data_IF_802705155175
#
_entry.id   IF_802705155175
#
_cell.length_a   1.000
_cell.length_b   1.000
_cell.length_c   1.000
_cell.angle_alpha   90.00
_cell.angle_beta   90.00
_cell.angle_gamma   90.00
#
_symmetry.space_group_name_H-M   'P 1'
#
loop_
_entity.id
_entity.type
_entity.pdbx_description
1 polymer ?
#
# COMPACT_ATOMS: atom_id res chain seq x y z
N UNK A 1 18.91 -4.71 -20.98
CA UNK A 1 19.48 -6.45 -20.93
C UNK A 1 17.95 -7.21 -21.64
N UNK A 2 17.24 -7.18 -22.42
CA UNK A 2 16.45 -8.01 -23.15
C UNK A 2 16.54 -9.48 -22.98
N UNK A 3 16.30 -10.20 -21.71
CA UNK A 3 16.83 -11.49 -21.62
C UNK A 3 15.17 -12.68 -22.52
N UNK A 4 15.80 -13.64 -23.14
CA UNK A 4 15.01 -14.37 -24.19
C UNK A 4 14.36 -15.13 -23.13
N UNK A 5 12.80 -14.89 -22.59
CA UNK A 5 12.16 -15.86 -22.18
C UNK A 5 12.28 -16.93 -22.82
N UNK A 6 13.00 -18.23 -22.16
CA UNK A 6 12.40 -19.50 -22.09
C UNK A 6 10.63 -19.94 -22.26
N UNK A 7 10.42 -20.61 -23.13
CA UNK A 7 8.64 -21.00 -23.48
C UNK A 7 8.29 -22.09 -22.01
N UNK A 8 9.57 -22.77 -21.91
CA UNK A 8 9.06 -24.27 -21.05
C UNK A 8 8.10 -24.00 -19.67
N UNK A 9 8.49 -22.50 -19.44
CA UNK A 9 7.76 -22.28 -17.74
C UNK A 9 6.41 -22.44 -18.23
N UNK A 10 5.59 -22.31 -19.59
CA UNK A 10 4.02 -21.88 -19.91
C UNK A 10 3.16 -23.16 -19.47
N UNK A 11 4.21 -24.18 -19.00
CA UNK A 11 3.45 -25.18 -18.19
C UNK A 11 2.90 -24.96 -16.81
N UNK A 12 4.10 -24.44 -16.29
CA UNK A 12 4.06 -24.12 -14.73
C UNK A 12 3.07 -22.79 -14.67
N UNK A 13 2.96 -22.18 -15.35
CA UNK A 13 1.96 -20.92 -15.47
C UNK A 13 0.89 -21.73 -15.70
N UNK A 14 0.38 -22.23 -16.85
CA UNK A 14 -0.83 -22.91 -17.18
C UNK A 14 -1.01 -23.71 -15.57
N UNK A 15 -0.55 -24.54 -14.80
CA UNK A 15 -0.67 -25.37 -13.93
C UNK A 15 -1.28 -24.40 -12.80
N UNK A 16 -0.26 -23.41 -12.58
CA UNK A 16 -0.57 -21.98 -11.55
C UNK A 16 -1.99 -21.33 -11.74
N UNK A 17 -2.22 -20.99 -13.34
CA UNK A 17 -3.67 -20.81 -12.99
C UNK A 17 -4.64 -21.81 -13.25
N UNK A 18 -4.52 -22.96 -13.45
CA UNK A 18 -5.39 -24.32 -12.97
C UNK A 18 -5.79 -24.27 -11.53
N UNK A 19 -4.56 -23.85 -10.79
CA UNK A 19 -4.52 -23.90 -9.81
C UNK A 19 -5.67 -22.64 -8.86
N UNK A 20 -5.78 -22.05 -9.21
CA UNK A 20 -6.42 -20.43 -9.25
C UNK A 20 -7.67 -20.95 -9.39
N UNK A 21 -7.64 -21.36 -10.77
CA UNK A 21 -9.23 -21.55 -11.83
C UNK A 21 -9.94 -22.46 -11.03
N UNK A 22 -9.56 -23.44 -10.13
CA UNK A 22 -10.43 -24.30 -9.43
C UNK A 22 -11.77 -23.44 -8.57
N UNK A 23 -11.65 -22.18 -8.50
CA UNK A 23 -12.59 -22.05 -7.73
C UNK A 23 -14.00 -20.89 -8.58
N UNK A 24 -13.68 -20.74 -10.17
CA UNK A 24 -14.83 -20.27 -11.19
C UNK A 24 -13.90 -20.08 -12.70
N UNK A 25 -13.84 -21.10 -13.30
CA UNK A 25 -13.76 -20.99 -14.75
C UNK A 25 -14.17 -20.47 -15.95
N UNK A 26 -15.48 -19.89 -15.61
CA UNK A 26 -16.05 -19.90 -16.98
C UNK A 26 -16.31 -18.21 -16.65
N UNK A 27 -15.96 -17.52 -15.42
CA UNK A 27 -15.90 -16.04 -14.87
C UNK A 27 -14.70 -15.16 -15.78
N UNK A 28 -13.43 -15.66 -15.37
CA UNK A 28 -11.80 -15.46 -15.86
C UNK A 28 -11.61 -15.19 -17.04
N UNK A 29 -11.92 -16.55 -17.99
CA UNK A 29 -11.29 -16.58 -19.49
C UNK A 29 -12.45 -15.86 -20.06
N UNK A 30 -13.18 -15.17 -19.85
CA UNK A 30 -14.17 -14.58 -20.93
C UNK A 30 -13.77 -13.14 -20.94
N UNK A 31 -13.34 -12.05 -20.16
CA UNK A 31 -13.06 -11.12 -19.75
C UNK A 31 -11.85 -10.42 -19.54
N UNK A 32 -10.67 -11.25 -19.75
CA UNK A 32 -9.28 -10.70 -20.07
C UNK A 32 -8.55 -11.45 -20.87
N UNK A 33 -7.46 -10.08 -21.62
CA UNK A 33 -6.92 -10.63 -22.55
C UNK A 33 -5.69 -11.51 -22.05
N UNK A 34 -5.95 -12.65 -22.23
CA UNK A 34 -5.47 -13.84 -21.28
C UNK A 34 -3.49 -13.97 -21.24
N UNK A 35 -3.61 -13.19 -22.69
CA UNK A 35 -1.88 -12.84 -22.46
C UNK A 35 -1.00 -11.33 -22.15
N UNK A 36 -2.29 -10.90 -21.63
CA UNK A 36 -1.77 -9.68 -20.71
C UNK A 36 -1.36 -10.60 -19.01
N UNK A 37 -2.22 -11.19 -18.63
CA UNK A 37 -2.09 -11.79 -17.32
C UNK A 37 -1.35 -12.79 -17.31
N UNK A 38 -1.07 -13.72 -18.47
CA UNK A 38 -0.23 -14.36 -18.02
C UNK A 38 1.08 -13.69 -18.29
N UNK A 39 1.55 -12.88 -18.94
CA UNK A 39 3.06 -12.48 -19.22
C UNK A 39 2.93 -11.60 -17.79
N UNK A 40 1.94 -11.11 -16.76
CA UNK A 40 2.06 -10.28 -15.52
C UNK A 40 2.57 -11.25 -14.50
N UNK A 41 1.92 -11.67 -14.56
CA UNK A 41 2.09 -13.19 -13.59
C UNK A 41 3.60 -14.04 -13.56
N UNK A 42 4.05 -13.93 -15.08
CA UNK A 42 5.39 -14.75 -15.30
C UNK A 42 6.42 -13.78 -15.02
N UNK A 43 5.93 -12.25 -15.20
CA UNK A 43 6.95 -11.13 -14.86
C UNK A 43 7.03 -11.17 -13.24
N UNK A 44 6.06 -11.17 -12.34
CA UNK A 44 6.06 -11.30 -11.12
C UNK A 44 6.49 -12.41 -10.12
N UNK A 45 6.54 -13.77 -10.80
CA UNK A 45 7.29 -15.01 -10.34
C UNK A 45 8.45 -15.08 -11.18
N UNK A 46 9.05 -14.32 -12.36
CA UNK A 46 10.17 -14.55 -12.14
C UNK A 46 11.41 -13.07 -11.13
N UNK A 47 10.26 -11.86 -11.15
CA UNK A 47 10.47 -10.95 -9.83
C UNK A 47 11.06 -11.80 -8.75
N UNK A 48 9.78 -12.42 -8.43
CA UNK A 48 9.95 -13.51 -6.82
C UNK A 48 11.18 -14.21 -6.95
N UNK A 49 11.50 -14.76 -7.85
CA UNK A 49 12.80 -16.35 -8.04
C UNK A 49 13.91 -15.28 -7.67
N UNK A 50 13.71 -14.13 -8.70
CA UNK A 50 15.40 -13.09 -8.64
C UNK A 50 16.01 -12.62 -7.85
N UNK A 51 14.79 -12.23 -6.43
CA UNK A 51 14.66 -11.99 -5.52
C UNK A 51 14.85 -12.26 -3.94
N UNK A 52 15.16 -13.44 -4.60
CA UNK A 52 15.40 -14.63 -3.59
C UNK A 52 16.79 -15.04 -2.94
N UNK A 53 17.63 -13.86 -3.79
CA UNK A 53 18.95 -13.71 -2.81
C UNK A 53 19.46 -12.60 -2.17
N UNK A 54 19.14 -13.06 -1.02
CA UNK A 54 19.53 -11.87 -0.15
C UNK A 54 20.35 -10.48 -0.70
N UNK A 55 21.28 -10.89 -1.04
CA UNK A 55 22.67 -10.18 -1.59
C UNK A 55 21.73 -9.41 -2.88
N UNK A 56 21.35 -9.74 -3.68
CA UNK A 56 20.59 -9.38 -4.79
C UNK A 56 19.31 -7.77 -4.43
N UNK A 57 18.55 -8.46 -2.94
CA UNK A 57 17.93 -7.89 -2.44
C UNK A 57 18.72 -6.53 -2.18
N UNK A 58 19.49 -6.78 -1.32
CA UNK A 58 20.34 -5.32 -0.40
C UNK A 58 20.52 -4.55 -1.90
N UNK A 59 21.52 -5.26 -2.65
CA UNK A 59 21.87 -4.67 -3.71
C UNK A 59 21.09 -3.83 -4.15
N UNK A 60 19.43 -4.08 -4.69
CA UNK A 60 18.70 -3.67 -5.13
C UNK A 60 18.51 -2.61 -4.68
N UNK A 61 18.08 -2.27 -3.16
CA UNK A 61 17.38 -1.60 -1.76
C UNK A 61 18.61 -0.28 -2.17
N UNK A 62 20.15 -0.68 -1.88
CA UNK A 62 20.75 0.46 -1.79
C UNK A 62 20.72 0.97 -3.32
N UNK A 63 20.92 0.21 -4.85
CA UNK A 63 20.64 1.19 -5.65
C UNK A 63 19.61 1.94 -5.68
N UNK A 64 18.44 1.87 -5.74
CA UNK A 64 17.16 2.45 -4.97
C UNK A 64 17.43 3.73 -4.31
N UNK A 65 17.82 3.67 -3.18
CA UNK A 65 18.01 4.75 -2.22
C UNK A 65 19.00 5.73 -2.48
N UNK A 66 20.36 4.84 -3.89
CA UNK A 66 21.44 6.18 -4.12
C UNK A 66 20.54 6.70 -5.55
N UNK A 67 20.14 5.82 -6.50
CA UNK A 67 19.55 6.49 -7.48
C UNK A 67 18.32 7.12 -7.60
N UNK A 68 16.94 6.96 -6.92
CA UNK A 68 15.81 7.55 -6.72
C UNK A 68 15.20 8.15 -5.35
N UNK A 69 16.38 8.50 -4.62
CA UNK A 69 15.88 9.41 -3.41
C UNK A 69 17.28 10.71 -3.17
N UNK A 70 17.11 11.59 -3.25
CA UNK A 70 17.25 12.77 -2.52
C UNK A 70 17.97 12.67 -1.47
N UNK A 71 18.66 13.68 -1.33
CA UNK A 71 19.41 13.59 0.34
C UNK A 71 18.50 14.00 1.33
N UNK A 72 17.46 15.33 0.88
CA UNK A 72 16.24 15.93 1.61
C UNK A 72 15.31 14.47 1.99
N UNK A 73 15.18 13.85 0.98
CA UNK A 73 14.34 12.70 1.05
C UNK A 73 14.56 11.80 2.33
N UNK A 74 15.78 11.02 1.62
CA UNK A 74 16.99 10.34 2.76
C UNK A 74 16.54 10.84 4.25
N UNK A 75 16.47 12.19 4.56
CA UNK A 75 16.37 12.93 6.17
C UNK A 75 15.32 12.72 6.36
N UNK A 76 13.69 12.80 5.50
CA UNK A 76 12.57 12.82 5.87
C UNK A 76 12.41 11.29 6.04
N UNK A 77 12.79 10.38 5.34
CA UNK A 77 12.74 9.13 5.29
C UNK A 77 12.76 8.43 7.16
N UNK A 78 14.41 9.17 7.41
CA UNK A 78 14.51 9.11 8.69
C UNK A 78 14.36 9.87 10.08
N UNK A 79 13.68 10.55 9.94
CA UNK A 79 12.42 11.36 10.52
C UNK A 79 11.26 10.25 10.61
N UNK A 80 10.62 10.29 9.77
CA UNK A 80 9.49 9.25 9.49
C UNK A 80 9.90 8.10 10.23
N UNK A 81 10.46 7.21 9.76
CA UNK A 81 11.17 5.74 10.83
C UNK A 81 11.04 6.13 12.02
N UNK A 82 11.75 6.87 12.41
CA UNK A 82 11.89 7.30 14.28
C UNK A 82 10.70 8.16 14.54
N UNK A 83 9.81 8.61 14.07
CA UNK A 83 8.68 9.07 14.29
C UNK A 83 7.75 8.01 14.72
N UNK A 84 7.92 7.09 13.62
CA UNK A 84 6.86 5.60 13.80
C UNK A 84 7.74 4.75 14.93
N UNK A 85 8.21 4.53 15.22
CA UNK A 85 9.01 3.65 16.68
C UNK A 85 8.85 4.43 17.53
N UNK A 86 8.96 5.86 18.16
CA UNK A 86 8.89 6.33 18.81
C UNK A 86 7.00 6.51 19.45
N UNK A 87 5.94 6.00 18.53
CA UNK A 87 4.83 6.37 18.43
C UNK A 87 4.44 5.21 18.98
N UNK A 88 3.81 4.71 20.35
CA UNK A 88 3.09 3.74 20.62
C UNK A 88 1.45 3.82 20.08
N UNK A 89 1.40 2.76 19.36
CA UNK A 89 0.09 2.70 18.43
C UNK A 89 -0.98 1.55 19.68
N UNK A 90 -2.44 1.87 19.82
CA UNK A 90 -3.26 0.72 20.23
C UNK A 90 -3.84 0.52 19.58
N UNK A 91 -4.27 -0.92 19.83
CA UNK A 91 -5.38 -1.68 18.83
C UNK A 91 -6.36 -2.07 19.73
N UNK A 92 -7.30 -2.26 18.94
CA UNK A 92 -8.90 -2.69 19.41
C UNK A 92 -8.79 -4.33 19.11
N UNK A 93 -9.54 -5.09 19.70
CA UNK A 93 -10.25 -6.13 19.33
C UNK A 93 -11.32 -6.20 17.71
N UNK A 94 -10.31 -6.45 16.93
CA UNK A 94 -10.96 -6.15 15.40
C UNK A 94 -12.50 -7.10 15.21
N UNK A 95 -13.31 -6.10 14.67
CA UNK A 95 -14.46 -6.39 14.06
C UNK A 95 -14.99 -6.35 12.83
N UNK A 96 -15.51 -7.28 11.97
CA UNK A 96 -15.38 -6.85 10.57
C UNK A 96 -17.09 -7.50 9.98
N UNK A 97 -17.98 -6.92 9.70
CA UNK A 97 -19.24 -6.97 8.99
C UNK A 97 -19.60 -6.49 7.35
N UNK A 98 -18.48 -7.03 6.78
CA UNK A 98 -18.73 -6.38 5.15
C UNK A 98 -18.51 -7.35 4.32
N UNK A 99 -19.83 -7.78 3.49
CA UNK A 99 -20.15 -8.56 2.54
C UNK A 99 -19.75 -7.80 0.94
N UNK A 100 -19.95 -8.61 0.34
CA UNK A 100 -19.64 -7.89 -1.13
C UNK A 100 -20.41 -6.79 -1.82
N UNK A 101 -21.75 -7.09 -1.35
CA UNK A 101 -23.04 -5.68 -1.94
C UNK A 101 -22.30 -4.46 -0.76
N UNK A 102 -22.05 -4.69 0.34
CA UNK A 102 -21.46 -3.49 1.39
C UNK A 102 -20.67 -3.05 0.58
N UNK A 103 -19.60 -3.67 0.03
CA UNK A 103 -17.90 -3.45 -0.41
C UNK A 103 -18.55 -2.26 -1.50
N UNK A 104 -19.05 -2.65 -2.82
CA UNK A 104 -19.15 -2.15 -4.34
C UNK A 104 -20.26 -1.16 -3.38
N UNK A 105 -21.19 -1.07 -2.98
CA UNK A 105 -22.08 -0.20 -2.60
C UNK A 105 -21.64 1.21 -1.90
N UNK A 106 -20.59 1.07 -0.72
CA UNK A 106 -19.83 2.10 -0.28
C UNK A 106 -18.92 2.66 -0.71
N UNK A 107 -17.95 1.82 -1.42
CA UNK A 107 -17.19 2.59 -2.82
C UNK A 107 -17.84 3.21 -3.16
N UNK A 108 -19.02 2.70 -4.01
CA UNK A 108 -19.67 3.63 -4.91
C UNK A 108 -20.06 4.97 -4.53
N UNK A 109 -20.43 5.44 -3.25
CA UNK A 109 -21.57 6.49 -2.31
C UNK A 109 -19.98 6.89 -1.99
N UNK A 110 -18.80 6.73 -1.38
CA UNK A 110 -17.39 7.69 -1.28
C UNK A 110 -17.07 8.06 -2.82
N UNK A 111 -16.43 7.57 -3.47
CA UNK A 111 -16.12 7.91 -4.64
C UNK A 111 -17.16 9.01 -5.52
N UNK A 112 -18.31 8.71 -5.63
CA UNK A 112 -19.09 10.12 -5.93
C UNK A 112 -19.14 11.06 -5.30
N UNK A 113 -18.42 11.05 -4.18
CA UNK A 113 -18.30 12.75 -3.04
C UNK A 113 -16.71 12.89 -3.45
N UNK A 114 -15.85 12.17 -4.09
CA UNK A 114 -14.60 12.73 -4.54
C UNK A 114 -14.26 13.56 -5.58
N UNK A 115 -15.09 12.50 -6.95
CA UNK A 115 -14.58 12.89 -8.64
C UNK A 115 -15.41 12.00 -9.76
N UNK A 116 -16.17 12.33 -10.13
CA UNK A 116 -17.07 11.56 -11.46
C UNK A 116 -16.17 10.68 -11.90
N UNK A 117 -14.73 10.98 -11.89
CA UNK A 117 -13.82 10.46 -13.04
C UNK A 117 -13.82 8.92 -12.45
N UNK A 118 -13.15 9.15 -10.88
CA UNK A 118 -12.84 8.25 -9.86
C UNK A 118 -14.35 7.12 -9.98
N UNK A 119 -15.43 7.51 -9.66
CA UNK A 119 -16.79 6.61 -9.86
C UNK A 119 -16.85 6.35 -10.80
N UNK A 120 -16.71 6.88 -12.16
CA UNK A 120 -17.06 6.27 -13.43
C UNK A 120 -15.91 5.51 -13.68
N UNK A 121 -14.14 5.07 -13.23
CA UNK A 121 -13.40 3.90 -13.26
C UNK A 121 -14.16 3.14 -12.32
N UNK A 122 -14.55 3.01 -11.35
CA UNK A 122 -15.26 1.78 -10.56
C UNK A 122 -15.86 0.94 -11.37
N UNK A 123 -17.45 2.05 -12.14
CA UNK A 123 -18.09 1.71 -13.22
C UNK A 123 -17.72 1.25 -13.96
N UNK A 124 -16.98 1.53 -15.07
CA UNK A 124 -15.78 1.01 -16.25
C UNK A 124 -15.59 0.04 -15.99
N UNK A 125 -14.74 -0.62 -14.66
CA UNK A 125 -14.33 -1.59 -14.30
C UNK A 125 -14.99 -2.46 -13.91
N UNK A 126 -16.24 -2.75 -13.60
CA UNK A 126 -17.32 -3.46 -13.56
C UNK A 126 -17.61 -3.97 -14.98
N UNK A 127 -17.84 -2.74 -15.68
CA UNK A 127 -19.05 -3.23 -16.64
C UNK A 127 -17.55 -3.28 -18.07
N UNK A 128 -17.04 -3.39 -18.15
CA UNK A 128 -15.52 -4.49 -18.68
C UNK A 128 -14.72 -4.96 -18.28
N UNK A 129 -15.75 -5.71 -17.03
CA UNK A 129 -14.92 -7.02 -16.46
C UNK A 129 -13.81 -7.11 -15.77
N UNK A 130 -13.34 -5.71 -15.45
CA UNK A 130 -11.75 -5.18 -15.14
C UNK A 130 -11.47 -5.61 -13.78
N UNK A 131 -12.59 -5.49 -12.90
CA UNK A 131 -12.68 -5.92 -11.72
C UNK A 131 -12.85 -7.37 -10.67
N UNK A 132 -11.79 -7.94 -10.52
CA UNK A 132 -12.19 -9.26 -9.58
C UNK A 132 -12.06 -9.25 -8.24
N UNK A 133 -13.27 -9.95 -7.27
CA UNK A 133 -13.27 -10.00 -6.12
C UNK A 133 -12.89 -11.47 -6.11
N UNK A 134 -12.21 -12.31 -5.12
CA UNK A 134 -12.26 -13.17 -4.83
C UNK A 134 -12.09 -13.22 -3.26
N UNK A 135 -12.82 -14.44 -2.73
CA UNK A 135 -12.74 -14.94 -1.31
C UNK A 135 -11.41 -15.49 -0.91
N UNK A 136 -10.79 -15.39 -0.63
CA UNK A 136 -9.22 -15.99 0.12
C UNK A 136 -9.41 -16.62 1.11
N UNK A 137 -8.82 -17.75 1.09
CA UNK A 137 -9.16 -19.04 2.31
C UNK A 137 -7.96 -19.00 3.43
N UNK A 138 -6.95 -18.05 2.52
CA UNK A 138 -5.38 -18.13 2.84
C UNK A 138 -4.89 -16.56 2.93
N UNK A 139 -4.13 -16.22 3.88
CA UNK A 139 -3.41 -15.21 4.04
C UNK A 139 -2.61 -15.05 3.17
N UNK A 140 -2.57 -14.33 1.86
CA UNK A 140 -1.48 -14.07 1.10
C UNK A 140 -0.70 -12.66 1.53
N UNK A 141 0.17 -11.61 0.83
CA UNK A 141 0.87 -11.11 1.27
C UNK A 141 0.10 -9.76 0.61
N UNK A 142 -0.53 -10.07 0.19
CA UNK A 142 -1.64 -8.82 -0.46
C UNK A 142 -3.23 -8.82 -0.06
N UNK A 143 -3.58 -7.64 -0.08
CA UNK A 143 -5.08 -7.83 -0.10
C UNK A 143 -5.79 -7.06 -1.57
N UNK A 144 -5.39 -6.53 -1.91
CA UNK A 144 -5.55 -6.00 -3.35
C UNK A 144 -4.57 -5.88 -4.16
N UNK A 145 -4.73 -5.80 -5.67
CA UNK A 145 -3.40 -5.42 -6.55
C UNK A 145 -4.10 -4.37 -7.77
N UNK A 146 -3.35 -3.40 -8.37
CA UNK A 146 -3.79 -3.07 -9.67
C UNK A 146 -2.86 -3.55 -10.59
N UNK A 147 -3.16 -3.58 -11.93
CA UNK A 147 -2.27 -4.39 -12.77
C UNK A 147 -3.01 -3.08 -14.00
N UNK A 148 -1.85 -2.33 -14.08
CA UNK A 148 -1.74 -1.26 -14.72
C UNK A 148 -0.89 -1.66 -16.35
N UNK A 149 -1.64 -2.67 -16.60
CA UNK A 149 -0.40 -3.16 -18.38
C UNK A 149 -1.22 -1.80 -19.09
N UNK A 150 -2.34 -1.92 -19.17
CA UNK A 150 -2.46 -0.76 -19.72
C UNK A 150 -3.25 0.33 -19.54
N UNK A 151 -4.00 1.49 -20.61
CA UNK A 151 -4.67 2.53 -20.07
C UNK A 151 -5.89 2.25 -18.81
N UNK A 152 -6.53 0.88 -18.92
CA UNK A 152 -7.70 0.64 -18.51
C UNK A 152 -7.25 -0.79 -17.48
N UNK A 153 -6.54 0.03 -16.54
CA UNK A 153 -6.10 -1.06 -15.50
C UNK A 153 -7.21 -2.14 -14.99
N UNK A 154 -6.55 -3.25 -14.52
CA UNK A 154 -7.45 -4.37 -14.17
C UNK A 154 -7.24 -4.62 -12.17
N UNK A 155 -8.08 -5.13 -11.65
CA UNK A 155 -8.29 -4.84 -10.17
C UNK A 155 -8.17 -6.33 -9.96
N UNK A 156 -7.88 -6.72 -8.46
CA UNK A 156 -7.93 -7.64 -8.10
C UNK A 156 -8.24 -7.65 -6.68
N UNK A 157 -9.07 -8.02 -6.12
CA UNK A 157 -9.43 -7.69 -4.45
C UNK A 157 -9.85 -9.12 -3.70
N UNK A 158 -8.63 -9.14 -2.98
CA UNK A 158 -8.85 -10.66 -1.84
C UNK A 158 -10.03 -10.37 -0.72
N UNK A 159 -11.12 -11.05 -0.46
CA UNK A 159 -11.83 -10.45 0.36
C UNK A 159 -11.49 -11.22 1.24
N UNK A 160 -11.33 -11.39 2.70
CA UNK A 160 -11.36 -12.27 3.63
C UNK A 160 -12.69 -11.98 4.72
N UNK A 161 -12.55 -13.05 5.20
CA UNK A 161 -13.73 -12.95 6.14
C UNK A 161 -13.30 -12.23 7.60
N UNK A 162 -12.30 -11.87 7.32
CA UNK A 162 -11.42 -11.11 9.09
C UNK A 162 -10.89 -9.23 8.07
N UNK A 163 -11.26 -9.12 7.01
CA UNK A 163 -10.82 -7.74 7.01
C UNK A 163 -11.79 -6.63 5.77
N UNK A 164 -11.64 -5.28 5.75
CA UNK A 164 -12.64 -4.75 5.40
C UNK A 164 -12.12 -4.04 3.97
N UNK A 165 -12.45 -5.49 2.84
CA UNK A 165 -12.37 -5.09 1.18
C UNK A 165 -12.58 -4.10 0.72
N UNK A 166 -13.78 -3.38 1.65
CA UNK A 166 -14.04 -2.04 0.89
C UNK A 166 -12.90 -0.48 0.60
N UNK A 167 -11.91 -0.71 1.99
CA UNK A 167 -11.08 0.11 2.01
C UNK A 167 -9.81 -0.12 1.10
N UNK A 168 -9.74 -1.30 0.76
CA UNK A 168 -9.19 -1.88 -0.14
C UNK A 168 -9.37 -1.72 -1.66
N UNK A 169 -10.74 -1.87 -1.82
CA UNK A 169 -11.45 -1.35 -3.36
C UNK A 169 -11.27 0.13 -3.50
N UNK A 170 -11.36 0.51 -3.04
CA UNK A 170 -11.06 2.16 -2.96
C UNK A 170 -9.38 2.29 -3.31
N UNK A 171 -9.01 1.93 -2.20
CA UNK A 171 -7.28 1.98 -2.87
C UNK A 171 -6.55 1.65 -4.30
N UNK A 172 -7.35 0.31 -5.03
CA UNK A 172 -6.62 -0.06 -6.04
C UNK A 172 -7.42 0.84 -6.95
N UNK A 173 -8.69 0.95 -6.83
CA UNK A 173 -9.51 2.16 -8.22
C UNK A 173 -8.55 3.48 -8.15
N UNK A 174 -8.19 3.86 -6.87
CA UNK A 174 -7.53 5.45 -6.43
C UNK A 174 -5.91 4.98 -7.46
N UNK A 175 -5.41 3.79 -7.23
CA UNK A 175 -4.41 3.87 -8.45
C UNK A 175 -5.17 3.96 -9.95
N UNK A 176 -6.11 3.70 -10.65
CA UNK A 176 -6.86 3.57 -11.77
C UNK A 176 -6.96 4.98 -12.12
N UNK A 177 -7.36 6.12 -11.12
CA UNK A 177 -8.30 6.92 -11.09
C UNK A 177 -6.65 7.85 -11.72
N UNK A 178 -5.77 7.66 -10.46
CA UNK A 178 -4.26 8.50 -10.93
C UNK A 178 -3.57 8.29 -12.09
N UNK A 179 -4.02 7.12 -12.72
CA UNK A 179 -3.31 6.70 -13.91
C UNK A 179 -4.42 7.30 -14.99
N UNK A 180 -5.52 7.78 -15.05
CA UNK A 180 -6.37 8.16 -15.90
C UNK A 180 -5.78 9.66 -16.31
N UNK A 181 -6.08 10.31 -14.84
CA UNK A 181 -5.58 11.86 -14.67
C UNK A 181 -4.15 12.34 -15.15
N UNK A 182 -2.90 11.21 -14.99
CA UNK A 182 -1.68 11.41 -15.63
C UNK A 182 -1.23 11.31 -16.65
N UNK A 183 -2.24 10.29 -17.39
CA UNK A 183 -2.09 9.57 -18.87
C UNK A 183 -0.61 8.72 -18.67
N UNK A 184 -1.07 8.04 -17.27
CA UNK A 184 0.50 7.31 -16.38
C UNK A 184 1.46 7.64 -16.83
N UNK A 185 2.12 8.71 -16.72
CA UNK A 185 3.47 9.34 -16.88
C UNK A 185 3.96 9.11 -15.21
N UNK A 186 2.74 9.71 -13.91
CA UNK A 186 2.81 9.34 -12.72
C UNK A 186 3.48 7.65 -12.39
N UNK A 187 2.67 6.72 -12.59
CA UNK A 187 3.25 5.01 -12.30
C UNK A 187 4.53 5.23 -13.33
N UNK A 188 4.95 5.11 -14.42
CA UNK A 188 5.97 5.40 -15.41
C UNK A 188 6.94 5.84 -15.16
N UNK A 189 7.30 7.36 -14.91
CA UNK A 189 8.17 8.30 -14.45
C UNK A 189 8.30 9.29 -13.59
N UNK A 190 7.28 8.93 -12.60
CA UNK A 190 6.92 9.60 -11.50
C UNK A 190 7.86 9.77 -10.01
N UNK A 191 7.46 10.05 -9.19
CA UNK A 191 8.36 9.69 -7.60
C UNK A 191 7.55 8.75 -6.97
N UNK A 192 9.01 7.83 -6.87
CA UNK A 192 8.13 6.17 -6.23
C UNK A 192 7.73 6.17 -4.92
N UNK A 193 8.42 7.31 -4.20
CA UNK A 193 7.35 7.52 -2.89
C UNK A 193 6.43 7.87 -2.43
N UNK A 194 5.91 8.29 -3.59
CA UNK A 194 4.18 8.96 -3.48
C UNK A 194 3.13 8.11 -3.99
N UNK A 195 4.12 7.27 -4.93
CA UNK A 195 2.93 5.92 -5.63
C UNK A 195 1.63 5.64 -5.28
N UNK A 196 1.90 5.77 -3.74
CA UNK A 196 0.60 5.29 -2.73
C UNK A 196 -0.70 6.50 -2.07
N UNK A 197 -0.07 7.62 -1.98
CA UNK A 197 -0.36 8.44 -1.35
C UNK A 197 -2.11 9.00 -1.31
N UNK A 198 -2.39 9.40 -2.64
CA UNK A 198 -3.70 9.60 -2.82
C UNK A 198 -4.64 7.48 -2.45
N UNK A 199 -4.20 6.98 -2.58
CA UNK A 199 -4.87 5.79 -2.48
C UNK A 199 -4.91 5.55 -1.07
N UNK A 200 -3.84 6.07 -0.16
CA UNK A 200 -3.97 5.82 1.32
C UNK A 200 -4.95 6.75 1.74
N UNK A 201 -4.48 7.64 1.34
CA UNK A 201 -5.26 8.80 1.74
C UNK A 201 -7.09 8.73 1.76
N UNK A 202 -7.24 8.09 0.58
CA UNK A 202 -8.58 7.38 -0.20
C UNK A 202 -9.31 6.71 1.31
N UNK A 203 -8.81 5.80 1.68
CA UNK A 203 -8.59 4.93 2.58
C UNK A 203 -8.93 5.57 3.87
N UNK A 204 -8.35 6.45 4.39
CA UNK A 204 -8.62 7.31 5.73
C UNK A 204 -9.82 7.78 5.86
N UNK A 205 -10.10 8.73 4.28
CA UNK A 205 -11.12 9.56 3.99
C UNK A 205 -12.74 8.48 4.04
N UNK A 206 -12.57 7.27 3.30
CA UNK A 206 -13.55 6.67 2.97
C UNK A 206 -13.98 6.04 4.97
N UNK A 207 -13.08 5.72 5.08
CA UNK A 207 -13.67 5.11 6.59
C UNK A 207 -14.46 6.28 7.56
N UNK A 208 -13.98 7.09 7.52
CA UNK A 208 -14.34 8.66 7.81
C UNK A 208 -16.13 8.51 7.88
N UNK A 209 -16.22 8.63 5.75
CA UNK A 209 -17.13 8.53 5.25
C UNK A 209 -18.22 7.75 5.80
N UNK A 210 -18.06 6.33 5.83
CA UNK A 210 -18.72 5.34 6.58
C UNK A 210 -19.29 5.26 7.90
N UNK A 211 -18.35 5.70 8.62
CA UNK A 211 -18.32 6.11 10.29
C UNK A 211 -19.76 6.86 9.80
N UNK A 212 -19.65 8.14 9.77
CA UNK A 212 -20.23 9.72 9.45
C UNK A 212 -21.53 9.23 8.75
N UNK A 213 -22.10 8.87 8.12
CA UNK A 213 -22.94 7.86 7.24
C UNK A 213 -23.73 6.91 7.85
N UNK A 214 -23.32 6.21 9.01
CA UNK A 214 -24.08 5.20 9.73
C UNK A 214 -23.80 3.83 9.04
N UNK A 215 -22.62 3.78 8.19
CA UNK A 215 -22.82 2.54 6.81
C UNK A 215 -22.32 1.54 7.86
N UNK A 216 -21.28 1.69 8.88
CA UNK A 216 -20.18 1.00 9.88
C UNK A 216 -20.53 1.20 11.21
N UNK A 217 -20.53 0.48 11.87
CA UNK A 217 -20.32 0.85 14.05
C UNK A 217 -19.30 1.28 13.94
N UNK A 218 -19.17 1.37 15.04
CA UNK A 218 -18.20 2.57 15.96
C UNK A 218 -16.82 1.57 15.91
N UNK A 219 -16.97 0.33 16.20
CA UNK A 219 -16.06 -1.02 16.16
C UNK A 219 -15.31 -1.39 15.23
N UNK A 220 -16.21 -1.27 14.34
CA UNK A 220 -15.67 -1.64 12.92
C UNK A 220 -14.73 0.05 11.88
N UNK A 221 -15.40 1.31 12.31
CA UNK A 221 -14.40 2.10 12.29
C UNK A 221 -12.76 2.49 12.93
N UNK A 222 -13.13 1.57 14.23
CA UNK A 222 -11.92 1.74 14.92
C UNK A 222 -10.97 0.60 14.29
N UNK A 223 -11.82 -0.61 14.11
CA UNK A 223 -10.76 -1.91 13.43
C UNK A 223 -10.25 -1.22 12.24
N UNK A 224 -11.04 -0.48 11.36
CA UNK A 224 -10.25 0.03 10.07
C UNK A 224 -8.94 0.60 10.25
N UNK A 225 -9.35 1.67 11.13
CA UNK A 225 -8.54 2.83 11.65
C UNK A 225 -6.97 2.19 11.98
N UNK A 226 -7.12 1.03 12.66
CA UNK A 226 -6.21 0.23 13.69
C UNK A 226 -5.54 -0.42 11.90
N UNK A 227 -6.57 -1.25 11.40
CA UNK A 227 -5.85 -1.92 10.16
C UNK A 227 -5.02 -1.15 9.13
N UNK A 228 -5.60 0.46 8.34
CA UNK A 228 -4.72 1.03 8.72
C UNK A 228 -3.80 1.81 8.96
N UNK A 229 -3.55 1.86 10.04
CA UNK A 229 -2.19 1.83 10.75
C UNK A 229 -1.47 0.41 10.92
N UNK A 230 -1.53 -0.61 11.14
CA UNK A 230 -1.16 -1.49 11.34
C UNK A 230 -0.55 -1.87 9.79
N UNK A 231 -1.05 -1.86 8.86
CA UNK A 231 -0.62 -1.70 7.45
C UNK A 231 0.42 -1.52 6.92
N UNK A 232 0.33 -0.02 7.13
CA UNK A 232 1.45 0.79 7.03
C UNK A 232 2.85 1.30 7.34
N UNK A 233 2.70 1.18 8.94
CA UNK A 233 3.59 1.81 9.73
C UNK A 233 4.39 0.65 10.87
N UNK A 234 3.04 0.42 11.53
CA UNK A 234 3.46 -0.99 13.04
C UNK A 234 4.33 -2.30 12.32
N UNK A 235 3.27 -2.77 11.32
CA UNK A 235 3.80 -4.01 11.38
C UNK A 235 5.13 -4.66 10.95
N UNK A 236 5.62 -3.22 9.76
CA UNK A 236 6.77 -3.46 9.10
C UNK A 236 8.01 -2.41 9.41
N UNK A 237 7.31 -1.68 10.24
CA UNK A 237 8.44 -0.60 10.76
C UNK A 237 9.93 -1.29 11.54
N UNK A 238 10.21 -1.71 11.97
CA UNK A 238 11.58 -2.11 12.51
C UNK A 238 12.31 -3.16 10.84
N UNK A 239 11.54 -3.20 9.94
CA UNK A 239 12.10 -4.26 9.13
C UNK A 239 12.77 -3.11 8.01
N UNK A 240 11.76 -2.26 8.00
CA UNK A 240 11.85 -0.76 7.26
C UNK A 240 13.47 0.10 8.01
N UNK A 241 13.55 0.45 9.43
CA UNK A 241 14.70 0.64 9.81
C UNK A 241 15.98 0.28 9.25
N UNK A 242 15.76 -1.43 10.09
CA UNK A 242 16.61 -2.18 9.33
C UNK A 242 17.46 -2.18 7.49
N UNK A 243 16.46 -2.03 6.45
CA UNK A 243 16.67 -2.33 5.46
C UNK A 243 17.12 -0.78 4.97
N UNK A 244 16.95 -0.06 5.54
CA UNK A 244 17.42 1.81 5.54
C UNK A 244 18.53 1.62 5.88
N UNK A 245 19.17 0.94 7.42
CA UNK A 245 20.07 1.43 7.55
C UNK A 245 21.06 0.54 6.69
N UNK A 246 20.64 -0.64 6.23
CA UNK A 246 21.29 -1.85 5.77
C UNK A 246 22.29 -1.08 4.19
N UNK A 247 21.12 -0.02 3.71
CA UNK A 247 21.05 0.53 2.50
C UNK A 247 21.76 1.74 2.03
N UNK A 248 22.51 2.28 3.48
CA UNK A 248 23.21 3.61 3.69
C UNK A 248 24.52 2.65 4.18
N UNK A 249 24.82 1.08 3.93
CA UNK A 249 26.00 0.89 4.11
C UNK A 249 26.95 0.90 2.60
N UNK A 250 28.52 0.98 2.98
CA UNK A 250 29.42 0.96 1.38
C UNK A 250 28.88 -0.02 0.92
N UNK A 251 29.22 -1.28 1.51
CA UNK A 251 28.96 -2.88 0.90
C UNK A 251 28.03 -3.55 1.97
N UNK A 252 27.42 -3.96 0.89
CA UNK A 252 26.24 -5.26 1.60
C UNK A 252 26.93 -6.29 2.34
N UNK A 253 26.17 -6.24 3.31
CA UNK A 253 27.09 -6.97 4.90
C UNK A 253 27.20 -8.32 4.31
N UNK A 254 27.98 -9.62 4.62
CA UNK A 254 28.26 -10.94 4.38
C UNK A 254 26.66 -11.42 5.52
N UNK A 255 26.06 -12.74 5.35
CA UNK A 255 25.16 -13.60 5.47
C UNK A 255 25.35 -13.55 7.15
N UNK A 256 26.80 -13.82 7.61
CA UNK A 256 26.81 -13.66 9.16
C UNK A 256 26.60 -12.57 9.85
N UNK A 257 26.80 -11.43 9.51
CA UNK A 257 26.64 -9.74 9.77
C UNK A 257 25.23 -9.75 9.66
N UNK A 258 24.52 -9.87 8.79
CA UNK A 258 22.76 -9.95 8.59
C UNK A 258 22.41 -10.76 9.88
N UNK A 259 22.83 -12.03 10.30
CA UNK A 259 22.44 -12.71 11.07
C UNK A 259 22.53 -12.23 12.50
N UNK A 260 23.17 -11.53 12.53
CA UNK A 260 23.56 -10.83 14.08
C UNK A 260 22.93 -9.26 14.14
N UNK A 261 22.82 -9.03 13.39
CA UNK A 261 21.95 -7.34 13.02
C UNK A 261 20.58 -8.18 13.33
N UNK A 262 19.77 -9.29 12.77
CA UNK A 262 18.72 -9.63 13.26
C UNK A 262 18.49 -10.32 14.34
N UNK A 263 19.08 -11.18 15.00
CA UNK A 263 19.61 -11.05 16.45
C UNK A 263 19.35 -9.79 17.33
N UNK A 264 19.79 -9.46 16.92
CA UNK A 264 19.75 -7.52 18.08
C UNK A 264 19.06 -7.25 17.76
N UNK A 265 17.93 -7.43 16.57
CA UNK A 265 16.69 -6.74 16.62
C UNK A 265 15.64 -7.54 17.31
N UNK A 266 15.44 -8.81 17.15
CA UNK A 266 14.72 -10.24 18.00
C UNK A 266 14.97 -9.62 19.46
N UNK A 267 16.06 -9.34 19.74
CA UNK A 267 16.36 -9.43 21.18
C UNK A 267 15.63 -8.02 21.68
N UNK A 268 15.55 -7.02 20.97
CA UNK A 268 14.91 -5.65 21.70
C UNK A 268 13.15 -6.21 21.51
N UNK A 269 13.02 -6.77 20.44
CA UNK A 269 11.84 -6.72 20.06
C UNK A 269 11.68 -8.51 19.88
N UNK A 270 10.98 -9.43 21.14
CA UNK A 270 10.56 -10.75 20.48
C UNK A 270 9.35 -11.34 20.22
N UNK A 271 8.48 -10.40 20.07
CA UNK A 271 7.38 -10.91 18.71
C UNK A 271 7.30 -10.74 18.17
N UNK A 272 8.49 -10.24 17.18
CA UNK A 272 9.07 -10.36 15.78
C UNK A 272 9.98 -10.91 14.84
N UNK A 273 9.71 -12.26 14.54
CA UNK A 273 10.32 -12.96 13.94
C UNK A 273 10.55 -12.50 12.85
N UNK A 274 12.11 -12.11 12.69
CA UNK A 274 12.89 -11.61 12.23
C UNK A 274 13.88 -12.70 11.50
N UNK A 275 13.44 -12.80 9.98
CA UNK A 275 14.12 -13.59 9.33
C UNK A 275 15.07 -13.17 7.68
N UNK A 276 15.90 -13.92 7.60
CA UNK A 276 16.54 -13.54 6.08
C UNK A 276 15.13 -13.20 5.16
N UNK A 277 14.42 -13.75 5.08
CA UNK A 277 13.29 -14.27 4.18
C UNK A 277 12.60 -13.11 4.24
N UNK A 278 12.11 -12.92 5.48
CA UNK A 278 11.28 -11.56 6.01
C UNK A 278 12.01 -10.15 4.97
N UNK A 279 13.48 -10.06 5.17
CA UNK A 279 14.36 -9.21 4.81
C UNK A 279 13.61 -8.69 3.23
N UNK A 280 13.77 -9.90 2.54
CA UNK A 280 13.98 -9.97 1.16
C UNK A 280 12.98 -10.24 0.94
N UNK A 281 11.36 -10.58 1.11
CA UNK A 281 9.89 -10.28 0.55
C UNK A 281 9.49 -9.41 -0.04
N UNK A 282 9.89 -8.17 0.46
CA UNK A 282 9.46 -7.39 -0.40
C UNK A 282 10.27 -6.27 -0.83
N UNK A 283 10.83 -5.20 -1.58
CA UNK A 283 11.85 -4.45 -1.66
C UNK A 283 11.53 -3.00 -1.07
N UNK A 284 12.62 -2.64 -0.41
CA UNK A 284 12.55 -1.24 0.21
C UNK A 284 12.26 -0.28 0.09
N UNK A 285 12.03 0.19 -1.39
CA UNK A 285 11.40 0.90 -2.36
C UNK A 285 9.78 0.70 -2.40
N UNK A 286 9.32 -0.33 -2.32
CA UNK A 286 7.93 -0.39 -1.69
C UNK A 286 7.45 -0.46 -0.69
N UNK A 287 7.98 -0.98 0.88
CA UNK A 287 7.70 -0.48 1.93
C UNK A 287 8.15 1.36 2.35
N UNK A 288 8.85 1.86 1.74
CA UNK A 288 9.30 3.04 1.60
C UNK A 288 8.24 3.91 1.09
N UNK A 289 7.34 3.36 -0.25
CA UNK A 289 6.63 4.02 -1.04
C UNK A 289 5.33 3.94 0.29
N UNK A 290 4.96 3.18 1.01
CA UNK A 290 3.84 2.84 1.74
C UNK A 290 3.78 3.83 2.94
N UNK A 291 4.72 3.41 3.41
CA UNK A 291 5.52 4.39 5.17
C UNK A 291 5.38 6.34 4.85
N UNK A 292 6.18 6.35 3.54
CA UNK A 292 6.25 8.12 3.05
C UNK A 292 5.10 8.37 2.54
N UNK A 293 4.47 7.47 1.85
CA UNK A 293 2.56 8.29 1.25
C UNK A 293 1.96 8.22 2.36
N UNK A 294 2.10 7.35 3.79
CA UNK A 294 1.07 7.90 4.52
C UNK A 294 1.49 8.41 5.88
N UNK A 295 2.48 8.79 6.24
CA UNK A 295 3.19 10.00 6.79
C UNK A 295 2.50 11.19 5.98
N UNK A 296 2.68 11.57 4.67
CA UNK A 296 1.72 12.37 4.04
C UNK A 296 0.37 12.68 3.77
N UNK A 297 0.05 11.36 3.81
CA UNK A 297 -1.92 11.64 3.67
C UNK A 297 -2.15 11.88 5.07
N UNK A 298 -1.85 11.35 6.23
CA UNK A 298 -2.12 11.68 7.25
C UNK A 298 -1.84 13.07 7.62
N UNK A 299 -1.06 13.76 7.13
CA UNK A 299 -0.66 15.20 6.86
C UNK A 299 -1.57 16.32 6.46
N UNK A 300 -2.46 15.52 4.95
CA UNK A 300 -2.77 16.22 4.33
C UNK A 300 -4.67 16.00 4.76
N UNK A 301 -4.85 15.21 5.42
CA UNK A 301 -5.88 14.55 6.41
C UNK A 301 -6.28 15.17 7.30
N UNK A 302 -5.14 15.53 8.30
CA UNK A 302 -5.35 16.31 9.34
C UNK A 302 -6.13 17.98 8.95
N UNK A 303 -5.41 18.55 7.78
CA UNK A 303 -5.77 19.35 6.85
C UNK A 303 -6.66 19.69 6.59
N UNK A 304 -7.42 18.59 6.60
CA UNK A 304 -8.72 18.41 5.44
C UNK A 304 -9.70 17.68 6.19
N UNK A 305 -9.69 16.98 7.53
CA UNK A 305 -10.78 16.56 7.87
C UNK A 305 -12.54 16.27 7.27
N UNK A 306 -13.07 17.64 6.98
CA UNK A 306 -14.29 17.64 6.56
C UNK A 306 -14.59 18.03 5.56
N UNK A 307 -13.33 17.57 4.05
CA UNK A 307 -13.38 17.85 2.97
C UNK A 307 -12.30 17.00 2.12
N UNK A 308 -12.74 15.50 1.68
CA UNK A 308 -12.07 14.68 1.12
C UNK A 308 -11.65 15.24 -0.41
N UNK A 309 -12.67 15.92 -0.91
CA UNK A 309 -12.30 16.56 -2.01
C UNK A 309 -11.75 17.42 -2.15
N UNK A 310 -10.87 18.37 -1.52
CA UNK A 310 -10.20 19.29 -1.45
C UNK A 310 -8.87 18.21 -1.13
N UNK A 311 -8.75 17.71 0.60
CA UNK A 311 -7.67 16.90 0.49
C UNK A 311 -6.94 15.88 -0.42
N UNK A 312 -7.65 15.45 -1.48
CA UNK A 312 -7.20 13.88 -2.67
C UNK A 312 -7.14 15.08 -3.66
N UNK A 313 -7.67 16.30 -3.74
CA UNK A 313 -6.87 17.31 -4.75
C UNK A 313 -5.12 17.74 -4.50
N UNK A 314 -5.67 18.18 -3.17
CA UNK A 314 -4.09 18.48 -2.71
C UNK A 314 -3.26 17.60 -2.97
N UNK A 315 -3.38 16.27 -2.58
CA UNK A 315 -2.65 15.07 -2.80
C UNK A 315 -1.89 15.12 -3.88
N UNK A 316 -3.31 14.84 -4.92
CA UNK A 316 -2.83 14.76 -6.57
C UNK A 316 -1.82 16.27 -7.08
N UNK A 317 -1.81 17.34 -6.60
CA UNK A 317 -1.12 18.59 -6.72
C UNK A 317 0.21 18.60 -5.71
N UNK A 318 0.47 17.51 -5.21
CA UNK A 318 1.62 17.80 -4.68
C UNK A 318 2.82 16.15 -5.34
N UNK A 319 1.59 15.41 -5.97
CA UNK A 319 2.30 14.28 -6.73
C UNK A 319 2.96 14.89 -8.20
N UNK A 320 1.96 16.06 -8.34
CA UNK A 320 2.20 16.47 -9.73
C UNK A 320 3.95 17.58 -9.68
N UNK A 321 3.68 18.38 -8.19
CA UNK A 321 4.82 19.39 -8.29
C UNK A 321 6.21 18.68 -7.18
N UNK A 322 6.38 17.63 -7.22
CA UNK A 322 7.32 16.85 -6.75
C UNK A 322 7.76 17.39 -8.09
N UNK A 323 8.89 18.04 -8.13
CA UNK A 323 10.14 18.05 -8.86
C UNK A 323 11.05 17.52 -8.32
N UNK A 324 12.39 16.76 -8.79
CA UNK A 324 13.26 16.31 -7.98
C UNK A 324 14.16 17.59 -7.91
N UNK A 325 14.70 18.31 -8.46
CA UNK A 325 15.27 19.56 -8.58
C UNK A 325 15.30 20.72 -7.12
N UNK A 326 14.12 20.57 -6.67
CA UNK A 326 13.54 21.52 -5.89
C UNK A 326 14.20 21.56 -4.41
N UNK A 327 15.07 21.71 -4.16
CA UNK A 327 15.65 21.99 -2.46
C UNK A 327 14.50 22.76 -1.48
N UNK A 328 13.03 22.69 -2.20
CA UNK A 328 11.90 23.80 -1.24
C UNK A 328 11.40 22.02 -0.92
N UNK A 329 11.00 22.20 0.59
CA UNK A 329 10.05 21.16 1.30
C UNK A 329 8.44 21.78 0.95
N UNK A 330 8.16 20.96 -0.47
CA UNK A 330 7.01 20.72 -0.85
C UNK A 330 5.65 20.91 0.51
N UNK A 331 6.23 19.78 1.32
CA UNK A 331 5.31 19.99 2.60
C UNK A 331 4.87 20.99 3.17
N UNK A 332 5.91 21.31 3.63
CA UNK A 332 5.88 22.94 4.14
C UNK A 332 5.22 24.41 2.80
N UNK A 333 5.27 24.10 2.05
CA UNK A 333 4.93 24.94 1.27
C UNK A 333 3.09 24.56 1.46
N UNK A 334 2.71 23.40 1.34
CA UNK A 334 1.56 22.85 0.66
C UNK A 334 0.59 23.10 2.82
N UNK A 335 1.65 23.50 3.73
CA UNK A 335 1.13 23.87 5.32
C UNK A 335 1.48 22.00 5.81
N UNK A 336 1.46 21.74 5.57
CA UNK A 336 1.93 19.61 5.83
C UNK A 336 2.66 20.14 7.48
N UNK A 337 2.90 19.54 8.08
CA UNK A 337 3.02 19.57 9.22
C UNK A 337 2.91 18.03 9.90
N UNK A 338 4.08 16.69 9.30
CA UNK A 338 4.03 15.46 9.21
C UNK A 338 3.63 15.20 10.52
N UNK A 339 4.81 15.87 11.44
CA UNK A 339 5.28 15.31 12.80
C UNK A 339 3.67 15.60 13.70
N UNK A 340 3.41 16.78 13.54
CA UNK A 340 2.25 17.07 14.72
C UNK A 340 1.08 16.23 14.45
N UNK A 341 0.84 15.93 12.76
CA UNK A 341 -0.53 14.95 12.14
C UNK A 341 -0.32 13.72 12.26
N UNK A 342 0.65 13.32 12.33
CA UNK A 342 1.11 12.06 12.54
C UNK A 342 0.86 11.94 13.60
N UNK A 343 1.36 12.26 15.01
CA UNK A 343 1.02 12.27 16.56
C UNK A 343 -0.32 12.38 17.00
N UNK A 344 -0.74 13.30 16.20
CA UNK A 344 -2.44 13.30 16.67
C UNK A 344 -3.26 12.77 16.08
N UNK A 345 -2.84 12.03 14.54
CA UNK A 345 -4.08 10.82 14.38
C UNK A 345 -3.64 9.72 15.69
N UNK A 346 -2.54 9.28 15.76
CA UNK A 346 -2.47 7.82 16.85
C UNK A 346 -2.54 8.45 17.79
N UNK A 347 -3.02 9.87 18.65
CA UNK A 347 -3.38 9.72 20.09
C UNK A 347 -4.67 9.91 19.65
N UNK A 348 -5.63 10.03 18.63
CA UNK A 348 -6.93 9.82 18.55
C UNK A 348 -7.53 8.36 18.23
N UNK A 349 -6.33 8.04 17.39
CA UNK A 349 -6.97 6.18 17.56
C UNK A 349 -6.84 5.31 18.99
N UNK A 350 -5.46 6.00 19.82
CA UNK A 350 -5.77 5.94 21.06
C UNK A 350 -6.67 6.04 22.25
N UNK A 351 -7.43 6.94 21.58
CA UNK A 351 -7.99 7.97 22.65
C UNK A 351 -9.74 6.52 22.05
N UNK A 352 -10.20 6.62 20.72
CA UNK A 352 -10.87 6.11 20.85
C UNK A 352 -11.14 4.02 20.79
N UNK A 353 -9.69 3.56 20.68
CA UNK A 353 -9.49 2.05 21.18
C UNK A 353 -9.75 2.11 22.88
N UNK A 354 -9.82 3.21 23.85
CA UNK A 354 -9.99 3.02 25.25
C UNK A 354 -11.69 3.08 25.56
N UNK A 355 -12.06 4.24 24.37
CA UNK A 355 -12.99 4.68 24.45
C UNK A 355 -13.96 2.98 24.46
N UNK A 356 -13.96 2.11 23.02
CA UNK A 356 -14.23 0.96 22.70
C UNK A 356 -14.24 -0.05 24.03
N UNK A 357 -13.15 -0.14 24.82
CA UNK A 357 -12.88 -0.89 25.52
C UNK A 357 -13.00 -0.63 27.44
N UNK A 358 -15.04 0.92 27.05
CA UNK A 358 -15.29 1.20 28.19
C UNK A 358 -14.27 1.72 29.29
N UNK A 359 -13.26 1.78 28.86
CA UNK A 359 -12.04 2.82 30.18
C UNK A 359 -12.06 4.24 30.50
N UNK A 360 -13.33 4.37 29.57
CA UNK A 360 -13.67 6.46 29.52
C UNK A 360 -15.30 6.71 29.76
#
# INVERSE_FOLDING_TARGET
MQRKFKWNNIEIIKNYFKTLSKYDEDSIIDSINLSDMILFSILKIYETSEIQSYKKSLEFDKTFMDQNTSDFEKNKIEDFIKMALDKKVRFAKPVYDFDETKMLGSTFSFLSTVDNIAEKELSDAIFDKRLYIRNAKLLRNYTGTTYSISHNPYYEILQYSNGNSSLTLTHEIMHGYINKLTDRKFYKDGPRLYIELVSLLSEIYQNDYLYKNQIISFEEYITNTNDILLANVTEEIEIIDLLFKLSKLENVPEKNEIDNLIKKCAIKNPNYNFTIKKLTCRPLESLLAYLYSFMIAVGIYENNKDNSKEGIKTAIQIMKDVDFDSEKDLLCYYGINVNESYSKFVDENNLLVEKAKGSI
#
